data_IF_883021311370
#
_entry.id   IF_883021311370
#
_cell.length_a   1.000
_cell.length_b   1.000
_cell.length_c   1.000
_cell.angle_alpha   90.00
_cell.angle_beta   90.00
_cell.angle_gamma   90.00
#
_symmetry.space_group_name_H-M   'P 1'
#
loop_
_entity.id
_entity.type
_entity.pdbx_description
1 polymer ?
#
# COMPACT_ATOMS: atom_id res chain seq x y z
N UNK A 1 -4.81 -6.78 -29.73
CA UNK A 1 -6.10 -8.03 -28.55
C UNK A 1 -5.60 -6.41 -27.01
N UNK A 2 -6.39 -5.89 -27.08
CA UNK A 2 -6.10 -5.23 -25.39
C UNK A 2 -6.87 -6.10 -24.73
N UNK A 3 -6.68 -6.55 -23.42
CA UNK A 3 -6.61 -6.73 -22.40
C UNK A 3 -7.15 -6.23 -21.87
N UNK A 4 -8.12 -5.96 -21.63
CA UNK A 4 -8.91 -5.16 -21.04
C UNK A 4 -9.38 -6.13 -19.54
N UNK A 5 -8.16 -6.19 -18.71
CA UNK A 5 -8.29 -6.75 -17.38
C UNK A 5 -9.72 -6.14 -16.78
N UNK A 6 -10.50 -7.00 -16.60
CA UNK A 6 -12.05 -6.47 -15.70
C UNK A 6 -10.91 -5.90 -14.60
N UNK A 7 -11.51 -4.62 -13.62
CA UNK A 7 -11.20 -3.82 -12.53
C UNK A 7 -10.88 -5.28 -11.74
N UNK A 8 -9.73 -5.78 -11.29
CA UNK A 8 -9.43 -6.35 -10.21
C UNK A 8 -10.88 -6.23 -9.19
N UNK A 9 -11.67 -7.37 -9.09
CA UNK A 9 -12.08 -7.39 -7.21
C UNK A 9 -11.26 -6.76 -6.31
N UNK A 10 -11.37 -5.46 -5.92
CA UNK A 10 -10.94 -4.89 -5.03
C UNK A 10 -10.88 -5.96 -3.65
N UNK A 11 -9.29 -7.14 -3.64
CA UNK A 11 -9.41 -7.85 -2.64
C UNK A 11 -9.33 -6.58 -1.25
N UNK A 12 -10.85 -6.77 -0.43
CA UNK A 12 -10.85 -6.35 0.57
C UNK A 12 -9.96 -7.50 1.54
N UNK A 13 -9.12 -6.14 2.11
CA UNK A 13 -8.34 -6.63 3.83
C UNK A 13 -9.84 -7.16 4.62
N UNK A 14 -10.52 -8.47 4.77
CA UNK A 14 -10.71 -8.88 6.24
C UNK A 14 -10.22 -8.32 7.47
N UNK A 15 -10.58 -7.62 8.13
CA UNK A 15 -10.32 -6.98 9.68
C UNK A 15 -10.52 -7.89 10.39
N UNK A 16 -10.14 -8.78 11.22
CA UNK A 16 -10.54 -9.43 12.53
C UNK A 16 -10.67 -8.81 13.73
N UNK A 17 -10.89 -8.80 15.02
CA UNK A 17 -11.27 -8.76 16.20
C UNK A 17 -9.62 -8.89 16.52
N UNK A 18 -8.86 -9.55 16.45
CA UNK A 18 -7.69 -10.06 16.53
C UNK A 18 -6.57 -9.13 16.27
N UNK A 19 -6.92 -8.82 15.38
CA UNK A 19 -6.16 -7.61 14.27
C UNK A 19 -6.47 -6.46 14.86
N UNK A 20 -7.83 -5.94 15.58
CA UNK A 20 -7.87 -4.89 16.29
C UNK A 20 -7.34 -4.60 17.69
N UNK A 21 -7.56 -5.56 18.10
CA UNK A 21 -6.86 -6.17 19.66
C UNK A 21 -5.19 -5.92 20.07
N UNK A 22 -4.64 -6.58 18.42
CA UNK A 22 -3.09 -6.09 18.29
C UNK A 22 -2.73 -4.74 18.10
N UNK A 23 -3.44 -3.87 16.92
CA UNK A 23 -3.40 -2.60 17.00
C UNK A 23 -3.38 -1.74 18.10
N UNK A 24 -4.56 -2.15 19.09
CA UNK A 24 -4.53 -1.34 20.54
C UNK A 24 -3.58 -1.48 21.34
N UNK A 25 -2.82 -2.97 21.19
CA UNK A 25 -2.01 -3.11 22.40
C UNK A 25 -0.66 -2.61 22.02
N UNK A 26 -0.25 -2.52 20.49
CA UNK A 26 0.75 -1.84 20.23
C UNK A 26 1.04 -0.74 20.67
N UNK A 27 -0.53 0.07 20.53
CA UNK A 27 -0.17 1.67 21.25
C UNK A 27 -0.81 1.74 22.96
N UNK A 28 -0.44 0.89 23.67
CA UNK A 28 -0.20 0.41 24.97
C UNK A 28 -2.03 0.59 25.58
N UNK A 29 -2.78 0.60 24.66
CA UNK A 29 -3.92 0.48 25.33
C UNK A 29 -4.46 2.10 24.88
N UNK A 30 -3.83 3.26 24.11
CA UNK A 30 -4.51 4.24 23.97
C UNK A 30 -5.43 4.04 22.21
N UNK A 31 -6.65 3.97 22.70
CA UNK A 31 -7.01 4.30 21.60
C UNK A 31 -7.43 5.51 20.93
N UNK A 32 -6.69 7.01 21.43
CA UNK A 32 -6.76 7.85 20.38
C UNK A 32 -5.21 7.88 19.48
N UNK A 33 -4.41 7.30 20.18
CA UNK A 33 -3.12 6.96 19.72
C UNK A 33 -3.04 6.23 18.72
N UNK A 34 -3.76 4.65 18.69
CA UNK A 34 -4.53 3.74 17.79
C UNK A 34 -5.15 4.33 16.74
N UNK A 35 -6.25 5.02 16.76
CA UNK A 35 -7.09 5.60 15.86
C UNK A 35 -5.96 6.58 14.95
N UNK A 36 -4.99 7.23 15.33
CA UNK A 36 -4.15 8.55 14.91
C UNK A 36 -3.00 7.72 14.02
N UNK A 37 -2.62 6.60 14.68
CA UNK A 37 -1.20 6.14 13.92
C UNK A 37 -1.79 5.24 12.58
N UNK A 38 -3.03 4.58 12.28
CA UNK A 38 -4.27 4.06 11.11
C UNK A 38 -4.25 5.07 10.77
N UNK A 39 -4.74 6.72 11.00
CA UNK A 39 -4.45 7.74 9.69
C UNK A 39 -3.71 8.21 9.20
N UNK A 40 -2.91 8.04 10.07
CA UNK A 40 -1.26 8.12 9.54
C UNK A 40 -0.69 7.05 8.61
N UNK A 41 -0.95 5.84 8.83
CA UNK A 41 -0.26 4.65 8.20
C UNK A 41 -0.99 4.61 6.68
N UNK A 42 -2.41 5.12 6.60
CA UNK A 42 -3.43 5.01 5.59
C UNK A 42 -3.23 6.08 4.51
N UNK A 43 -2.64 6.91 5.05
CA UNK A 43 -2.22 8.06 4.18
C UNK A 43 -0.91 7.98 3.86
N UNK A 44 0.20 7.40 4.96
CA UNK A 44 1.79 6.90 3.68
C UNK A 44 1.08 5.96 2.70
N UNK A 45 0.45 4.70 2.92
CA UNK A 45 -0.21 4.48 1.60
C UNK A 45 -0.32 4.48 0.66
N UNK A 46 -1.91 5.43 0.90
CA UNK A 46 -1.67 6.29 -0.54
C UNK A 46 -1.08 7.25 -1.00
N UNK A 47 0.11 7.44 -0.36
CA UNK A 47 1.20 8.25 -1.08
C UNK A 47 2.22 7.34 -1.55
N UNK A 48 2.47 6.03 -1.14
CA UNK A 48 3.30 4.79 -1.57
C UNK A 48 2.26 4.66 -2.48
N UNK A 49 1.35 4.12 -2.80
CA UNK A 49 0.74 3.90 -4.08
C UNK A 49 0.68 4.84 -5.15
N UNK A 50 0.19 6.50 -5.13
CA UNK A 50 0.28 7.27 -5.83
C UNK A 50 1.82 7.25 -6.57
N UNK A 51 3.08 6.93 -5.87
CA UNK A 51 4.45 7.13 -5.87
C UNK A 51 4.81 5.94 -7.07
N UNK A 52 3.88 4.82 -6.74
CA UNK A 52 4.40 3.06 -7.58
C UNK A 52 3.86 3.65 -8.71
N UNK A 53 2.58 4.23 -8.85
CA UNK A 53 1.85 4.25 -10.32
C UNK A 53 2.28 4.95 -10.76
N UNK A 54 3.02 6.50 -10.66
CA UNK A 54 3.90 7.79 -11.34
C UNK A 54 5.13 6.83 -11.96
N UNK A 55 6.17 5.94 -11.29
CA UNK A 55 7.01 4.84 -11.28
C UNK A 55 6.86 4.26 -12.76
N UNK A 56 5.71 3.00 -12.48
CA UNK A 56 4.88 2.28 -13.67
C UNK A 56 4.93 2.93 -14.69
N UNK A 57 4.42 3.93 -14.66
CA UNK A 57 3.90 4.84 -15.59
C UNK A 57 5.05 5.50 -16.59
N UNK A 58 6.41 5.78 -16.06
CA UNK A 58 7.25 5.92 -16.33
C UNK A 58 7.85 5.68 -16.94
N UNK A 59 7.96 4.09 -16.35
CA UNK A 59 8.78 3.06 -16.78
C UNK A 59 7.95 2.42 -17.56
N UNK A 60 6.90 2.24 -17.72
CA UNK A 60 6.25 1.44 -18.65
C UNK A 60 6.32 2.38 -20.36
N UNK A 61 6.07 3.73 -19.72
CA UNK A 61 6.15 5.06 -21.09
C UNK A 61 7.72 4.45 -21.53
N UNK A 62 8.41 4.57 -20.95
CA UNK A 62 10.15 4.72 -21.72
C UNK A 62 11.25 3.49 -21.53
N UNK A 63 10.44 2.08 -20.96
CA UNK A 63 10.95 1.20 -20.78
C UNK A 63 12.09 0.79 -20.15
N UNK A 64 12.30 1.38 -18.82
CA UNK A 64 13.09 1.66 -18.00
C UNK A 64 12.92 0.85 -16.80
N UNK A 65 13.21 -0.33 -16.53
CA UNK A 65 13.35 -1.14 -15.58
C UNK A 65 13.22 -0.06 -13.99
N UNK A 66 11.74 -0.41 -13.80
CA UNK A 66 11.75 0.12 -12.20
C UNK A 66 13.45 0.54 -11.03
N UNK A 67 13.18 1.33 -10.38
CA UNK A 67 14.72 1.88 -10.03
C UNK A 67 14.69 0.75 -8.81
N UNK A 68 13.43 0.33 -7.91
CA UNK A 68 12.98 -1.41 -7.09
C UNK A 68 14.07 -2.16 -7.43
N UNK A 69 13.86 -2.77 -9.03
CA UNK A 69 13.80 -4.04 -9.69
C UNK A 69 15.60 -3.64 -9.63
N UNK A 70 16.25 -2.43 -10.34
CA UNK A 70 18.18 -2.08 -10.32
C UNK A 70 18.26 -2.31 -9.17
N UNK A 71 17.74 -2.07 -7.55
CA UNK A 71 18.64 -2.45 -6.42
C UNK A 71 19.00 -4.01 -6.13
N UNK A 72 17.68 -4.78 -6.83
CA UNK A 72 17.73 -5.98 -6.14
C UNK A 72 18.32 -6.91 -7.57
N UNK A 73 18.96 -6.44 -8.19
CA UNK A 73 19.90 -7.19 -9.33
C UNK A 73 21.54 -6.70 -9.12
N UNK A 74 21.69 -5.98 -7.91
CA UNK A 74 22.95 -5.69 -7.71
C UNK A 74 23.66 -5.93 -6.24
#
# INVERSE_FOLDING_TARGET
MTSEQPPAERETIAVSEADIDEAIEACDGDLRATIKALLVGQQYLEIALEMSRQEASWGYVRGRPSRRLRALEG
#
